data_IF_932824020570
#
_entry.id   IF_932824020570
#
_cell.length_a   1.000
_cell.length_b   1.000
_cell.length_c   1.000
_cell.angle_alpha   90.00
_cell.angle_beta   90.00
_cell.angle_gamma   90.00
#
_symmetry.space_group_name_H-M   'P 1'
#
loop_
_entity.id
_entity.type
_entity.pdbx_description
1 polymer ?
#
# COMPACT_ATOMS: atom_id res chain seq x y z
N UNK A 1 19.87 36.31 21.45
CA UNK A 1 18.48 35.79 20.77
C UNK A 1 17.92 34.70 21.28
N UNK A 2 17.73 34.14 22.17
CA UNK A 2 17.17 32.82 22.14
C UNK A 2 15.93 32.32 21.84
N UNK A 3 15.62 31.77 20.62
CA UNK A 3 14.52 31.46 19.57
C UNK A 3 13.92 30.05 20.59
N UNK A 4 12.79 30.92 21.57
CA UNK A 4 12.08 29.34 22.35
C UNK A 4 11.91 28.27 21.56
N UNK A 5 11.93 27.91 20.84
CA UNK A 5 11.07 26.61 20.25
C UNK A 5 10.28 26.24 21.25
N UNK A 6 9.01 26.70 20.69
CA UNK A 6 7.73 26.55 21.12
C UNK A 6 7.07 25.18 21.04
N UNK A 7 7.39 24.37 22.19
CA UNK A 7 6.91 22.90 21.75
C UNK A 7 5.60 22.78 22.12
N UNK A 8 4.56 22.51 21.11
CA UNK A 8 3.62 22.33 20.79
C UNK A 8 2.96 21.04 22.33
N UNK A 9 2.21 21.55 23.10
CA UNK A 9 2.09 20.20 23.53
C UNK A 9 1.24 19.13 23.02
N UNK A 10 1.79 17.70 23.24
CA UNK A 10 1.33 16.70 22.49
C UNK A 10 0.05 16.45 22.64
N UNK A 11 -1.27 16.80 21.66
CA UNK A 11 -2.35 16.64 22.28
C UNK A 11 -3.01 15.17 22.09
N UNK A 12 -3.53 14.91 22.76
CA UNK A 12 -3.80 13.58 23.31
C UNK A 12 -4.63 12.56 22.26
N UNK A 13 -5.23 13.13 21.19
CA UNK A 13 -5.22 12.91 19.94
C UNK A 13 -4.61 12.44 19.26
N UNK A 14 -3.32 12.92 18.93
CA UNK A 14 -2.26 12.90 18.45
C UNK A 14 -1.71 10.94 18.28
N UNK A 15 -1.55 10.30 19.70
CA UNK A 15 -1.52 9.24 20.15
C UNK A 15 -2.62 8.18 19.91
N UNK A 16 -3.85 8.51 19.30
CA UNK A 16 -4.64 8.13 19.16
C UNK A 16 -4.36 7.52 17.61
N UNK A 17 -4.39 8.60 16.96
CA UNK A 17 -4.11 8.23 15.71
C UNK A 17 -2.96 7.95 15.09
N UNK A 18 -1.90 7.66 15.97
CA UNK A 18 -0.52 7.00 15.99
C UNK A 18 -0.62 5.72 16.04
N UNK A 19 -1.12 5.02 17.00
CA UNK A 19 -2.00 4.07 17.16
C UNK A 19 -2.65 3.05 16.64
N UNK A 20 -4.52 4.29 15.80
CA UNK A 20 -4.91 3.88 14.27
C UNK A 20 -3.61 3.31 13.30
N UNK A 21 -2.72 4.41 12.94
CA UNK A 21 -1.72 4.10 11.67
C UNK A 21 -1.12 2.94 11.97
N UNK A 22 -0.62 2.29 13.36
CA UNK A 22 -0.14 1.09 13.91
C UNK A 22 -0.43 -0.16 13.46
N UNK A 23 -2.15 0.01 13.84
CA UNK A 23 -2.79 -1.42 14.25
C UNK A 23 -3.08 -1.30 12.36
N UNK A 24 -3.28 -0.65 11.93
CA UNK A 24 -3.75 -1.01 10.12
C UNK A 24 -2.67 -1.52 9.68
N UNK A 25 -1.07 -0.53 9.96
CA UNK A 25 -0.12 -1.26 9.33
C UNK A 25 -0.20 -3.32 9.99
N UNK A 26 -0.59 -3.13 11.35
CA UNK A 26 -0.38 -4.74 11.80
C UNK A 26 -1.21 -5.79 11.46
N UNK A 27 -2.47 -5.49 11.21
CA UNK A 27 -3.84 -5.94 10.39
C UNK A 27 -3.33 -6.43 8.73
N UNK A 28 -2.41 -5.39 8.27
CA UNK A 28 -2.48 -5.44 6.75
C UNK A 28 -0.96 -6.54 6.59
N UNK A 29 0.27 -6.09 7.94
CA UNK A 29 0.85 -6.98 7.58
C UNK A 29 0.34 -9.16 7.96
N UNK A 30 -0.55 -9.21 8.76
CA UNK A 30 -1.01 -10.36 8.84
C UNK A 30 -1.97 -10.81 8.49
N UNK A 31 -2.70 -9.98 7.40
CA UNK A 31 -3.35 -10.59 6.30
C UNK A 31 -2.28 -10.81 5.00
N UNK A 32 -1.48 -10.11 4.87
CA UNK A 32 -0.13 -10.90 3.62
C UNK A 32 0.34 -11.76 4.23
N UNK A 33 0.24 -12.32 5.88
CA UNK A 33 1.08 -13.64 6.01
C UNK A 33 0.09 -14.42 5.83
N UNK A 34 -1.27 -14.23 6.13
CA UNK A 34 -2.30 -15.24 5.52
C UNK A 34 -2.54 -15.83 4.32
N UNK A 35 -2.17 -14.69 3.97
CA UNK A 35 -2.16 -15.20 2.10
C UNK A 35 -0.93 -16.11 1.23
N UNK A 36 -0.15 -15.33 1.77
CA UNK A 36 1.55 -16.52 2.00
C UNK A 36 1.51 -17.69 2.35
N UNK A 37 0.90 -18.07 3.79
CA UNK A 37 0.28 -19.35 3.99
C UNK A 37 -0.46 -19.88 3.36
N UNK A 38 -1.52 -19.75 2.96
CA UNK A 38 -2.68 -20.54 2.40
C UNK A 38 -2.15 -21.24 0.70
N UNK A 39 -1.13 -19.75 0.04
CA UNK A 39 -0.51 -20.38 -0.79
C UNK A 39 0.72 -21.53 -0.71
N UNK A 40 1.59 -21.28 0.65
CA UNK A 40 2.39 -22.25 0.98
C UNK A 40 1.65 -23.71 1.36
N UNK A 41 0.74 -23.90 1.88
CA UNK A 41 0.19 -24.56 2.86
C UNK A 41 -1.25 -25.48 1.67
N UNK A 42 -1.17 -24.58 0.34
CA UNK A 42 -2.16 -24.94 -0.77
C UNK A 42 -3.81 -24.87 0.15
N UNK A 43 -4.11 -24.10 1.14
CA UNK A 43 -4.85 -24.08 1.87
C UNK A 43 -5.57 -22.54 1.07
N UNK A 44 -6.64 -23.47 0.66
CA UNK A 44 -7.98 -22.37 -0.40
C UNK A 44 -8.98 -21.89 0.47
N UNK A 45 -8.67 -21.28 1.50
CA UNK A 45 -9.33 -20.88 2.68
C UNK A 45 -9.74 -18.86 2.37
N UNK A 46 -8.62 -18.12 1.87
CA UNK A 46 -8.89 -17.03 1.67
C UNK A 46 -8.66 -16.62 0.45
N UNK A 47 -7.54 -17.00 -0.82
CA UNK A 47 -8.16 -17.62 -1.91
C UNK A 47 -9.17 -17.70 -2.33
N UNK A 48 -10.46 -18.31 -1.94
CA UNK A 48 -11.94 -19.13 -2.17
C UNK A 48 -13.00 -18.02 -1.96
N UNK A 49 -12.61 -16.54 -1.61
CA UNK A 49 -13.39 -15.50 -1.81
C UNK A 49 -13.92 -14.81 -2.86
N UNK A 50 -13.77 -15.26 -4.35
CA UNK A 50 -13.87 -14.66 -5.26
C UNK A 50 -13.81 -16.08 -6.44
N UNK A 51 -14.76 -16.52 -6.96
CA UNK A 51 -14.30 -17.88 -8.37
C UNK A 51 -13.98 -16.87 -9.38
N UNK A 52 -13.87 -15.72 -9.24
CA UNK A 52 -13.33 -15.40 -10.94
C UNK A 52 -12.49 -13.72 -10.54
N UNK A 53 -11.96 -14.00 -9.24
CA UNK A 53 -10.80 -12.95 -9.13
C UNK A 53 -9.67 -13.88 -9.54
N UNK A 54 -8.93 -12.83 -10.94
CA UNK A 54 -7.16 -13.07 -11.11
C UNK A 54 -6.72 -13.55 -9.97
N UNK A 55 -5.55 -14.68 -10.44
CA UNK A 55 -4.58 -15.03 -9.20
C UNK A 55 -3.96 -13.85 -9.35
N UNK A 56 -3.90 -13.51 -7.53
CA UNK A 56 -3.54 -12.38 -6.83
C UNK A 56 -1.64 -12.99 -6.87
N UNK A 57 -0.94 -12.00 -7.57
CA UNK A 57 0.55 -12.06 -7.85
C UNK A 57 0.82 -11.93 -6.39
N UNK A 58 2.42 -12.57 -6.46
CA UNK A 58 3.21 -12.77 -5.24
C UNK A 58 4.09 -11.65 -4.74
N UNK A 59 4.55 -10.78 -6.11
CA UNK A 59 4.88 -9.12 -5.75
C UNK A 59 3.89 -8.67 -5.10
N UNK A 60 2.70 -8.43 -5.43
CA UNK A 60 1.58 -7.62 -4.75
C UNK A 60 1.25 -8.18 -2.99
N UNK A 61 1.56 -9.23 -3.01
CA UNK A 61 1.47 -9.77 -1.72
C UNK A 61 2.56 -9.79 -0.61
N UNK A 62 3.71 -9.52 -1.00
CA UNK A 62 4.96 -9.19 -0.50
C UNK A 62 5.17 -7.61 -0.51
N UNK A 63 4.32 -7.08 -1.15
CA UNK A 63 4.57 -5.11 -1.44
C UNK A 63 4.42 -5.01 -0.57
N UNK A 64 2.50 -5.29 -0.35
CA UNK A 64 1.94 -5.32 1.28
C UNK A 64 1.96 -5.44 2.21
N UNK A 65 2.79 -6.52 2.34
CA UNK A 65 3.43 -7.45 3.81
C UNK A 65 4.36 -6.28 3.78
N UNK A 66 5.25 -5.63 3.13
CA UNK A 66 6.46 -4.30 3.51
C UNK A 66 5.81 -3.07 4.24
N UNK A 67 4.38 -3.29 3.11
CA UNK A 67 3.94 -1.68 3.39
C UNK A 67 3.42 -1.74 4.96
N UNK A 68 2.92 -2.70 5.79
CA UNK A 68 2.43 -2.93 6.62
C UNK A 68 3.43 -3.22 7.63
N UNK A 69 4.35 -3.48 7.44
CA UNK A 69 5.75 -3.90 8.72
C UNK A 69 6.15 -2.48 8.78
N UNK A 70 6.42 -1.97 7.52
CA UNK A 70 6.92 -0.25 7.68
C UNK A 70 6.21 0.80 8.05
N UNK A 71 4.59 0.48 8.79
CA UNK A 71 3.66 1.56 8.84
C UNK A 71 3.82 0.97 10.54
N UNK A 72 4.05 -0.42 11.13
CA UNK A 72 4.17 -0.46 12.16
C UNK A 72 5.29 -0.28 12.63
N UNK A 73 6.29 0.04 12.29
CA UNK A 73 7.67 0.18 12.32
C UNK A 73 8.13 1.32 12.23
N UNK A 74 6.92 2.48 11.66
CA UNK A 74 7.24 3.92 11.93
C UNK A 74 8.43 4.23 12.92
N UNK A 75 8.19 4.70 14.27
CA UNK A 75 9.54 4.91 14.95
C UNK A 75 10.61 4.38 14.71
N UNK A 76 11.52 3.42 14.12
CA UNK A 76 12.79 2.62 13.17
C UNK A 76 12.96 3.40 12.23
N UNK A 77 13.31 4.34 11.98
CA UNK A 77 13.55 5.72 10.72
C UNK A 77 14.42 4.71 9.44
N UNK A 78 15.35 4.07 9.76
CA UNK A 78 16.37 3.20 9.53
C UNK A 78 15.35 1.58 8.75
N UNK A 79 14.64 1.00 9.23
CA UNK A 79 14.40 0.06 9.07
C UNK A 79 12.76 0.55 8.25
N UNK A 80 11.93 1.16 8.35
CA UNK A 80 11.01 1.96 7.72
C UNK A 80 11.89 2.52 6.09
N UNK A 81 12.89 3.19 6.20
CA UNK A 81 13.74 3.35 5.16
C UNK A 81 13.98 2.46 4.17
N UNK A 82 14.32 0.94 4.81
CA UNK A 82 14.78 -0.03 4.03
C UNK A 82 13.45 -0.04 3.39
N UNK A 83 12.50 -1.05 4.02
CA UNK A 83 11.17 -1.23 3.74
C UNK A 83 11.05 -0.12 2.28
N UNK A 84 10.54 1.33 2.45
CA UNK A 84 10.33 2.26 1.13
C UNK A 84 11.53 1.79 0.12
N UNK A 85 12.74 1.59 0.65
CA UNK A 85 13.19 1.69 -0.81
C UNK A 85 13.48 0.09 -1.47
N UNK A 86 12.99 -1.08 -0.52
CA UNK A 86 12.43 -2.75 -1.19
C UNK A 86 11.18 -2.12 -2.06
N UNK A 87 10.34 -1.45 -1.58
CA UNK A 87 8.58 -1.48 -2.06
C UNK A 87 9.04 -0.75 -3.76
N UNK A 88 9.77 0.89 -3.26
CA UNK A 88 10.30 1.41 -4.67
C UNK A 88 11.39 0.51 -5.54
N UNK A 89 11.99 -0.53 -5.04
CA UNK A 89 12.64 -1.38 -6.16
C UNK A 89 11.60 -2.60 -6.89
N UNK A 90 10.20 -2.94 -6.07
CA UNK A 90 9.22 -3.49 -6.47
C UNK A 90 8.42 -3.13 -7.74
N UNK A 91 8.36 -2.00 -7.32
CA UNK A 91 6.81 -0.46 -8.11
C UNK A 91 8.24 -0.92 -9.23
N UNK A 92 9.74 -0.19 -9.29
CA UNK A 92 10.39 -0.14 -10.52
C UNK A 92 10.52 -0.95 -11.04
N UNK A 93 10.61 -2.15 -10.69
CA UNK A 93 10.82 -3.48 -11.45
C UNK A 93 9.58 -3.65 -12.18
N UNK A 94 8.30 -3.58 -11.33
CA UNK A 94 6.73 -3.57 -12.12
C UNK A 94 6.93 -2.88 -13.50
N UNK A 95 7.33 -1.71 -12.99
CA UNK A 95 6.91 -0.78 -14.49
C UNK A 95 8.23 -1.23 -15.58
N UNK A 96 8.92 -1.72 -15.04
CA UNK A 96 10.06 -2.42 -16.27
C UNK A 96 9.59 -3.64 -16.79
N UNK A 97 8.62 -4.42 -16.26
CA UNK A 97 8.28 -5.27 -16.31
C UNK A 97 6.97 -5.17 -17.66
N UNK A 98 6.31 -3.70 -17.03
CA UNK A 98 5.05 -3.35 -18.20
C UNK A 98 5.63 -2.51 -19.29
N UNK A 99 6.88 -1.91 -19.52
CA UNK A 99 7.04 -1.60 -20.59
C UNK A 99 7.58 -2.49 -21.45
N UNK A 100 8.46 -3.46 -20.78
CA UNK A 100 9.46 -4.36 -21.64
C UNK A 100 8.51 -5.38 -22.07
N UNK A 101 7.54 -6.08 -21.41
CA UNK A 101 6.57 -6.96 -21.88
C UNK A 101 7.44 -8.40 -21.04
N UNK A 102 8.16 -8.24 -20.40
CA UNK A 102 8.89 -9.44 -20.06
C UNK A 102 7.77 -9.83 -18.50
N UNK A 103 8.15 -11.19 -18.49
CA UNK A 103 7.21 -11.78 -17.34
C UNK A 103 8.75 -12.63 -16.88
N UNK A 104 8.82 -11.96 -15.57
CA UNK A 104 9.69 -12.47 -14.10
C UNK A 104 8.86 -13.46 -13.42
N UNK A 105 8.35 -14.72 -14.35
CA UNK A 105 7.48 -15.78 -13.86
C UNK A 105 8.27 -15.92 -12.25
N UNK A 106 7.68 -14.93 -11.22
CA UNK A 106 7.76 -15.36 -9.58
C UNK A 106 6.50 -16.44 -9.39
N UNK A 107 5.35 -16.31 -10.32
CA UNK A 107 4.33 -17.30 -9.53
C UNK A 107 4.38 -18.75 -9.56
N UNK A 108 5.37 -19.82 -10.02
CA UNK A 108 5.25 -20.42 -10.44
C UNK A 108 5.76 -21.89 -8.92
N UNK A 109 6.11 -20.80 -8.16
CA UNK A 109 7.46 -21.41 -6.67
C UNK A 109 6.34 -22.04 -5.85
N UNK A 110 5.05 -21.84 -5.85
CA UNK A 110 4.33 -22.46 -4.76
C UNK A 110 2.72 -22.71 -5.55
N UNK A 111 2.50 -22.93 -6.84
CA UNK A 111 1.36 -22.84 -7.41
C UNK A 111 1.45 -24.38 -8.00
N UNK A 112 1.10 -25.66 -7.31
CA UNK A 112 1.19 -27.03 -8.17
C UNK A 112 0.33 -27.17 -8.84
N UNK A 113 -0.95 -26.37 -9.18
CA UNK A 113 -1.76 -26.63 -10.35
C UNK A 113 -1.54 -26.07 -11.47
N UNK A 114 -1.46 -27.63 -12.54
CA UNK A 114 -0.83 -27.12 -13.88
C UNK A 114 -2.29 -26.15 -14.86
N UNK A 115 -3.49 -25.91 -14.81
CA UNK A 115 -4.92 -25.78 -15.20
C UNK A 115 -5.41 -24.74 -15.02
N UNK A 116 -4.29 -23.51 -15.07
CA UNK A 116 -4.64 -22.23 -15.59
C UNK A 116 -3.64 -21.71 -16.72
N UNK A 117 -4.16 -22.42 -18.07
CA UNK A 117 -3.85 -21.81 -19.18
C UNK A 117 -4.19 -19.76 -18.80
N UNK A 118 -3.06 -19.06 -17.80
CA UNK A 118 -2.94 -17.84 -17.98
C UNK A 118 -2.29 -17.80 -19.05
N UNK A 119 -3.15 -16.76 -20.24
CA UNK A 119 -2.09 -15.99 -21.14
C UNK A 119 -1.14 -15.08 -20.56
N UNK A 120 -0.15 -16.08 -20.29
CA UNK A 120 1.44 -15.55 -19.83
C UNK A 120 2.17 -14.44 -20.98
N UNK A 121 1.35 -14.13 -21.73
CA UNK A 121 2.11 -12.81 -22.14
C UNK A 121 0.62 -11.37 -21.85
N UNK A 122 0.13 -11.44 -20.76
CA UNK A 122 -0.88 -10.37 -19.97
C UNK A 122 -0.24 -9.70 -19.14
N UNK A 123 0.13 -8.79 -19.29
CA UNK A 123 0.78 -7.95 -18.44
C UNK A 123 -0.12 -7.47 -17.71
N UNK A 124 -0.06 -8.61 -15.84
CA UNK A 124 -1.14 -8.63 -14.95
C UNK A 124 -1.39 -7.85 -13.84
N UNK A 125 -0.30 -7.16 -13.81
CA UNK A 125 -0.06 -5.81 -12.58
C UNK A 125 -1.15 -4.80 -13.75
N UNK A 126 -2.24 -4.29 -13.34
CA UNK A 126 -3.24 -2.94 -13.65
C UNK A 126 -1.63 -1.69 -13.58
N UNK A 127 -1.69 -1.00 -14.30
CA UNK A 127 -1.06 0.19 -14.21
C UNK A 127 -1.31 1.26 -12.80
N UNK A 128 -2.30 1.23 -12.69
CA UNK A 128 -2.69 1.81 -11.42
C UNK A 128 -1.99 1.07 -9.63
N UNK A 129 -1.82 0.13 -10.10
CA UNK A 129 -1.28 -1.02 -9.00
C UNK A 129 0.11 -0.56 -8.61
N UNK A 130 1.11 -0.61 -10.03
CA UNK A 130 2.23 -0.33 -10.08
C UNK A 130 2.01 0.91 -10.06
N UNK A 131 1.89 2.21 -10.27
CA UNK A 131 1.73 3.37 -9.91
C UNK A 131 1.36 3.40 -8.18
N UNK A 132 0.29 2.92 -7.82
CA UNK A 132 0.56 3.14 -6.24
C UNK A 132 1.53 2.83 -5.09
N UNK A 133 2.38 1.62 -6.22
CA UNK A 133 3.59 0.73 -4.97
C UNK A 133 4.59 1.91 -5.29
N UNK A 134 4.65 2.66 -6.19
CA UNK A 134 5.43 3.58 -6.41
C UNK A 134 5.48 5.05 -5.49
N UNK A 135 3.86 5.48 -5.18
CA UNK A 135 3.61 6.22 -4.33
C UNK A 135 3.71 5.88 -3.07
N UNK A 136 3.62 4.77 -2.60
CA UNK A 136 3.58 4.17 -1.18
C UNK A 136 5.30 4.18 -0.49
N UNK A 137 6.15 3.86 -1.64
CA UNK A 137 7.54 3.32 -1.04
C UNK A 137 7.92 4.58 -1.23
N UNK A 138 7.75 6.25 -2.62
CA UNK A 138 8.08 6.91 -2.40
C UNK A 138 7.35 8.15 -1.26
N UNK A 139 6.06 7.72 -0.59
CA UNK A 139 5.51 8.62 0.54
C UNK A 139 6.30 8.36 2.36
N UNK A 140 6.83 6.28 1.97
CA UNK A 140 6.99 6.04 2.91
C UNK A 140 8.52 6.33 3.10
N UNK A 141 9.26 6.76 1.95
CA UNK A 141 10.69 7.11 2.04
C UNK A 141 11.19 8.38 2.36
N UNK A 142 10.02 9.46 2.18
CA UNK A 142 9.83 10.67 2.61
C UNK A 142 9.18 11.11 4.10
N UNK A 143 8.41 10.12 4.53
CA UNK A 143 8.26 10.12 6.32
C UNK A 143 9.73 10.07 6.75
N UNK A 144 10.33 9.15 6.16
CA UNK A 144 11.78 9.14 6.95
C UNK A 144 13.02 10.05 6.90
N UNK A 145 12.67 11.50 5.77
CA UNK A 145 13.91 12.00 5.92
C UNK A 145 12.84 13.31 7.02
N UNK A 146 13.20 14.59 6.55
CA UNK A 146 13.17 15.54 7.37
C UNK A 146 12.02 16.13 7.44
N UNK A 147 10.87 17.16 8.20
CA UNK A 147 9.70 17.67 8.68
C UNK A 147 9.34 18.78 7.18
N UNK A 148 10.22 18.89 6.57
CA UNK A 148 10.11 19.29 5.15
C UNK A 148 9.54 18.65 4.00
N UNK A 149 9.62 17.32 4.22
CA UNK A 149 8.81 16.68 3.23
C UNK A 149 7.60 15.61 3.78
N UNK A 150 7.23 16.05 4.52
CA UNK A 150 6.14 15.34 5.59
C UNK A 150 4.83 15.76 4.19
N UNK A 151 5.04 16.86 3.75
CA UNK A 151 3.56 17.32 2.86
C UNK A 151 3.79 16.46 1.73
N UNK A 152 5.02 16.54 1.08
CA UNK A 152 5.30 15.62 -0.15
C UNK A 152 4.38 14.20 0.16
N UNK A 153 4.94 13.22 0.92
CA UNK A 153 4.61 11.80 1.57
C UNK A 153 2.77 12.39 1.82
N UNK A 154 2.32 13.49 2.16
CA UNK A 154 0.78 12.85 2.27
C UNK A 154 0.53 13.36 1.31
N UNK A 155 1.03 14.29 0.25
CA UNK A 155 0.39 14.23 -0.89
C UNK A 155 0.65 13.17 -1.65
N UNK A 156 1.47 12.53 -1.99
CA UNK A 156 1.59 11.00 -2.60
C UNK A 156 0.45 9.71 -1.64
N UNK A 157 0.42 9.72 -0.50
CA UNK A 157 -0.88 9.22 -0.11
C UNK A 157 -2.41 9.71 -0.28
N UNK A 158 -2.22 11.02 -0.76
CA UNK A 158 -3.57 11.30 -0.78
C UNK A 158 -3.82 11.23 -2.55
N UNK A 159 -3.15 11.41 -3.39
CA UNK A 159 -2.99 10.91 -4.50
C UNK A 159 -2.89 8.92 -4.62
N UNK A 160 -2.78 8.30 -3.62
CA UNK A 160 -2.69 6.52 -3.84
C UNK A 160 -4.07 6.39 -3.47
N UNK A 161 -4.89 7.20 -2.48
CA UNK A 161 -5.95 6.86 -2.23
C UNK A 161 -7.05 7.36 -3.04
N UNK A 162 -6.61 8.16 -4.02
CA UNK A 162 -8.02 8.86 -5.15
C UNK A 162 -7.59 7.73 -6.23
N UNK A 163 -6.33 7.21 -5.93
CA UNK A 163 -6.27 5.89 -7.62
C UNK A 163 -6.83 4.75 -6.90
N UNK A 164 -7.09 4.09 -5.79
CA UNK A 164 -7.40 3.01 -5.10
C UNK A 164 -9.08 3.50 -5.39
N UNK A 165 -9.27 4.62 -4.81
CA UNK A 165 -11.28 4.67 -4.51
C UNK A 165 -11.56 4.34 -6.04
N UNK A 166 -10.77 5.46 -7.29
CA UNK A 166 -11.45 5.33 -8.55
C UNK A 166 -11.02 3.91 -9.28
N UNK A 167 -10.36 3.15 -8.57
CA UNK A 167 -10.34 1.77 -8.93
C UNK A 167 -11.34 0.80 -8.04
N UNK A 168 -11.57 0.97 -7.37
CA UNK A 168 -12.91 0.42 -6.83
C UNK A 168 -14.25 0.87 -6.82
N UNK A 169 -14.44 1.88 -7.20
CA UNK A 169 -15.65 2.73 -7.71
C UNK A 169 -15.60 1.61 -9.35
N UNK A 170 -14.60 1.94 -10.24
CA UNK A 170 -14.48 1.10 -11.34
C UNK A 170 -15.17 -0.63 -11.20
N UNK A 171 -14.42 -1.29 -10.15
CA UNK A 171 -14.82 -2.41 -9.80
C UNK A 171 -16.16 -2.73 -9.70
N UNK A 172 -16.98 -2.12 -8.83
CA UNK A 172 -18.12 -1.55 -7.85
C UNK A 172 -19.31 -1.60 -9.49
N UNK A 173 -18.99 -0.66 -10.07
CA UNK A 173 -19.87 -0.48 -11.09
C UNK A 173 -19.67 -0.95 -12.52
N UNK A 174 -18.54 -2.22 -12.64
CA UNK A 174 -18.70 -3.20 -13.60
C UNK A 174 -18.09 -2.12 -14.88
N UNK A 175 -17.54 -0.54 -14.69
CA UNK A 175 -17.32 0.32 -15.71
C UNK A 175 -16.64 -0.14 -16.89
N UNK A 176 -15.49 -1.27 -16.35
CA UNK A 176 -14.34 -1.94 -17.21
C UNK A 176 -14.93 -3.33 -18.14
N UNK A 177 -14.66 -3.22 -18.89
CA UNK A 177 -15.13 -5.07 -19.92
C UNK A 177 -13.93 -5.46 -19.27
N UNK A 178 -14.91 -7.01 -18.82
CA UNK A 178 -14.90 -7.77 -17.95
C UNK A 178 -13.52 -9.14 -18.00
N UNK A 179 -12.52 -8.35 -19.27
CA UNK A 179 -11.38 -9.13 -19.09
C UNK A 179 -9.76 -8.20 -19.30
N UNK A 180 -9.87 -7.15 -19.06
CA UNK A 180 -8.93 -6.36 -19.20
C UNK A 180 -8.31 -5.23 -17.98
N UNK A 181 -9.27 -4.95 -17.26
CA UNK A 181 -8.96 -3.71 -16.07
C UNK A 181 -8.61 -4.32 -14.89
N UNK A 182 -9.09 -5.78 -14.67
CA UNK A 182 -8.80 -6.23 -12.85
C UNK A 182 -8.43 -7.63 -13.45
N UNK A 183 -7.21 -7.48 -13.30
CA UNK A 183 -6.20 -8.42 -12.71
C UNK A 183 -5.70 -8.44 -11.45
N UNK A 184 -5.76 -7.13 -11.51
CA UNK A 184 -5.67 -7.03 -9.49
C UNK A 184 -6.77 -7.38 -8.71
N UNK A 185 -7.42 -8.55 -7.60
CA UNK A 185 -8.44 -8.20 -6.87
C UNK A 185 -8.70 -7.50 -6.00
N UNK A 186 -10.00 -6.84 -5.72
CA UNK A 186 -10.71 -5.59 -4.90
C UNK A 186 -9.87 -5.46 -3.96
N UNK A 187 -9.86 -6.21 -2.96
CA UNK A 187 -8.96 -6.41 -2.02
C UNK A 187 -8.01 -5.73 -1.98
N UNK A 188 -6.87 -5.37 -2.56
CA UNK A 188 -6.22 -4.79 -2.68
C UNK A 188 -6.21 -3.47 -2.97
N UNK A 189 -7.24 -3.23 -3.56
CA UNK A 189 -7.42 -1.49 -3.62
C UNK A 189 -7.90 -0.89 -2.66
N UNK A 190 -9.06 -1.66 -1.43
CA UNK A 190 -9.07 -1.03 -0.40
C UNK A 190 -8.05 -0.75 0.67
N UNK A 191 -7.21 -2.24 0.41
CA UNK A 191 -6.40 -2.11 1.32
C UNK A 191 -4.94 -0.90 1.01
N UNK A 192 -4.72 -0.34 0.00
CA UNK A 192 -4.31 0.64 -0.58
C UNK A 192 -4.79 1.98 -0.07
N UNK A 193 -5.95 2.17 -0.04
CA UNK A 193 -7.21 3.13 0.51
C UNK A 193 -6.38 3.48 2.15
N UNK A 194 -6.11 2.16 2.83
CA UNK A 194 -6.61 1.75 4.34
C UNK A 194 -4.47 2.38 4.78
N UNK A 195 -3.69 1.94 3.55
CA UNK A 195 -2.69 2.16 3.69
C UNK A 195 -1.99 3.77 3.83
N UNK A 196 -3.09 4.28 2.88
CA UNK A 196 -2.42 5.60 2.51
C UNK A 196 -3.42 6.56 3.85
N UNK A 197 -4.80 6.51 4.58
CA UNK A 197 -4.96 6.90 5.44
C UNK A 197 -4.44 6.72 6.49
N UNK A 198 -3.76 5.48 6.96
CA UNK A 198 -2.74 5.04 8.06
C UNK A 198 -1.60 6.11 8.06
N UNK A 199 -0.86 6.08 6.41
CA UNK A 199 0.32 7.20 5.95
C UNK A 199 -0.07 8.65 6.44
N UNK A 200 -1.24 9.03 6.22
CA UNK A 200 -1.50 10.56 6.68
C UNK A 200 -1.64 10.40 7.85
N UNK A 201 -2.34 9.43 8.99
CA UNK A 201 -2.61 9.69 10.52
C UNK A 201 -1.40 9.76 10.83
N UNK A 202 -0.18 8.95 10.68
CA UNK A 202 1.13 8.65 10.80
C UNK A 202 1.70 9.36 11.19
N UNK A 203 1.75 11.08 10.79
CA UNK A 203 2.21 12.36 11.26
C UNK A 203 0.96 13.23 11.37
N UNK A 204 0.14 12.57 12.22
CA UNK A 204 -0.75 13.96 13.10
C UNK A 204 -0.66 15.54 13.02
N UNK A 205 0.74 15.58 13.85
CA UNK A 205 0.66 16.74 14.18
C UNK A 205 1.58 18.40 12.78
N UNK A 206 1.66 17.35 11.99
CA UNK A 206 2.58 17.65 10.26
C UNK A 206 1.69 18.22 9.10
N UNK A 207 2.30 18.45 8.22
CA UNK A 207 1.40 18.63 7.13
C UNK A 207 0.02 19.38 6.80
N UNK A 208 -1.04 18.38 5.99
CA UNK A 208 -2.14 18.56 5.66
C UNK A 208 -3.08 18.70 7.04
N UNK A 209 -2.57 17.07 7.68
CA UNK A 209 -3.45 16.97 8.88
C UNK A 209 -3.17 17.79 10.10
N UNK A 210 -2.42 19.23 10.33
CA UNK A 210 -2.49 19.92 11.23
C UNK A 210 -3.83 20.96 10.96
N UNK A 211 -4.26 21.07 10.00
CA UNK A 211 -5.76 21.41 10.01
C UNK A 211 -6.84 20.86 10.04
N UNK A 212 -6.59 19.44 10.06
CA UNK A 212 -7.43 18.55 10.39
C UNK A 212 -7.88 18.00 11.47
N UNK A 213 -6.73 18.09 12.07
CA UNK A 213 -6.58 17.99 13.84
C UNK A 213 -6.29 19.11 14.91
N UNK A 214 -6.64 19.87 13.94
CA UNK A 214 -6.56 21.02 14.92
C UNK A 214 -7.16 21.04 16.30
N UNK A 215 -7.45 22.41 16.90
CA UNK A 215 -8.37 22.63 18.01
C UNK A 215 -9.40 23.84 16.91
N UNK A 216 -9.43 23.97 16.24
CA UNK A 216 -10.15 25.52 15.53
C UNK A 216 -11.52 24.64 14.96
N UNK A 217 -12.15 26.16 13.89
CA UNK A 217 -13.39 25.34 13.17
C UNK A 217 -13.75 24.46 12.14
N UNK A 218 -12.66 23.75 11.91
CA UNK A 218 -12.17 22.65 10.99
C UNK A 218 -11.74 21.39 11.17
N UNK A 219 -11.50 21.43 12.31
CA UNK A 219 -10.48 20.74 13.14
C UNK A 219 -9.71 21.60 14.32
#
# INVERSE_FOLDING_TARGET
>A
MLAMTYVKPVSHFSIWYKGLSQFTGISTAVFSCLILIDWAFNIKILCSFSPDTSAMRMDAVFSLLLMGLALWQLPEVGIVRLYAILILCVGLFAIAEYIWQFDININPIFSKDPIVSIDLTSNTNNLSTIVNYLLIGIALFLITLDDNWILASQICAVAVSLIGLWDLLNYMYGMSDHGTYFNTPPQFFAAFILIALALLLARPDKGVMIVITGDNLGG
#
